data_IF_745620793891
#
_entry.id   IF_745620793891
#
_cell.length_a   1.000
_cell.length_b   1.000
_cell.length_c   1.000
_cell.angle_alpha   90.00
_cell.angle_beta   90.00
_cell.angle_gamma   90.00
#
_symmetry.space_group_name_H-M   'P 1'
#
loop_
_entity.id
_entity.type
_entity.pdbx_description
1 polymer ?
#
# COMPACT_ATOMS: atom_id res chain seq x y z
N UNK A 1 77.72 15.09 -24.77
CA UNK A 1 77.10 14.44 -23.66
C UNK A 1 75.54 14.70 -23.59
N UNK A 2 74.71 14.38 -24.27
CA UNK A 2 72.76 14.53 -24.77
C UNK A 2 72.55 14.20 -23.39
N UNK A 3 71.53 14.44 -22.73
CA UNK A 3 70.66 14.16 -21.73
C UNK A 3 69.34 14.33 -22.37
N UNK A 4 68.88 13.25 -22.39
CA UNK A 4 67.08 12.90 -23.06
C UNK A 4 66.64 12.46 -21.70
N UNK A 5 65.44 13.75 -21.53
CA UNK A 5 64.65 13.93 -20.11
C UNK A 5 63.52 12.66 -19.76
N UNK A 6 63.29 12.39 -19.05
CA UNK A 6 62.37 11.21 -18.69
C UNK A 6 60.57 11.46 -19.39
N UNK A 7 60.47 10.32 -20.04
CA UNK A 7 58.99 10.08 -20.57
C UNK A 7 58.00 10.15 -19.16
N UNK A 8 56.58 10.89 -18.80
CA UNK A 8 55.82 10.84 -18.42
C UNK A 8 54.73 9.74 -18.64
N UNK A 9 54.26 8.77 -18.00
CA UNK A 9 53.87 7.77 -18.03
C UNK A 9 52.08 8.34 -18.53
N UNK A 10 51.56 7.76 -19.66
CA UNK A 10 50.33 8.19 -20.26
C UNK A 10 49.51 7.84 -19.09
N UNK A 11 48.84 8.25 -18.94
CA UNK A 11 47.16 7.97 -17.53
C UNK A 11 46.20 7.52 -18.59
N UNK A 12 45.42 6.66 -18.86
CA UNK A 12 44.42 6.37 -19.55
C UNK A 12 43.50 7.70 -19.07
N UNK A 13 42.29 8.12 -19.73
CA UNK A 13 41.38 9.17 -19.42
C UNK A 13 40.62 8.34 -18.22
N UNK A 14 40.38 8.98 -17.41
CA UNK A 14 39.39 8.08 -16.17
C UNK A 14 37.73 8.24 -16.70
N UNK A 15 37.32 6.98 -17.04
CA UNK A 15 35.79 6.30 -17.57
C UNK A 15 35.21 7.34 -16.78
N UNK A 16 34.11 8.21 -17.21
CA UNK A 16 32.96 8.97 -17.04
C UNK A 16 32.44 8.64 -16.23
N UNK A 17 32.10 8.99 -14.41
CA UNK A 17 31.67 7.75 -13.84
C UNK A 17 29.88 7.90 -14.44
N UNK A 18 29.68 6.59 -14.22
CA UNK A 18 28.15 6.32 -14.55
C UNK A 18 27.15 7.15 -13.83
N UNK A 19 26.02 7.61 -14.43
CA UNK A 19 25.43 8.58 -14.13
C UNK A 19 24.45 7.93 -13.31
N UNK A 20 23.68 7.83 -12.31
CA UNK A 20 22.89 7.03 -11.35
C UNK A 20 21.79 6.86 -12.23
N UNK A 21 21.63 5.67 -12.42
CA UNK A 21 20.56 5.45 -13.11
C UNK A 21 19.45 5.42 -12.36
N UNK A 22 18.58 6.15 -13.42
CA UNK A 22 16.95 6.89 -13.04
C UNK A 22 16.33 5.53 -12.13
N UNK A 23 15.42 5.61 -11.56
CA UNK A 23 14.58 4.58 -11.23
C UNK A 23 13.85 3.92 -12.41
N UNK A 24 13.70 2.73 -12.20
CA UNK A 24 13.25 2.08 -13.09
C UNK A 24 11.71 2.38 -13.06
N UNK A 25 11.38 2.94 -14.75
CA UNK A 25 10.05 3.62 -15.07
C UNK A 25 8.59 2.20 -15.16
N UNK A 26 8.00 2.10 -14.30
CA UNK A 26 7.12 1.41 -14.34
C UNK A 26 5.95 1.94 -15.28
N UNK A 27 5.27 0.89 -15.72
CA UNK A 27 4.12 1.55 -16.14
C UNK A 27 2.85 1.67 -16.32
N UNK A 28 2.34 2.89 -17.04
CA UNK A 28 1.57 3.64 -16.69
C UNK A 28 -0.43 3.15 -17.18
N UNK A 29 -1.03 3.47 -16.35
CA UNK A 29 -2.38 3.05 -16.79
C UNK A 29 -3.49 4.27 -15.72
N UNK A 30 -4.28 5.02 -16.00
CA UNK A 30 -5.16 5.72 -15.08
C UNK A 30 -5.77 4.86 -14.68
N UNK A 31 -6.08 5.02 -13.06
CA UNK A 31 -6.96 4.23 -12.17
C UNK A 31 -7.77 4.70 -12.88
N UNK A 32 -8.88 3.81 -13.02
CA UNK A 32 -10.43 4.28 -13.27
C UNK A 32 -11.32 3.35 -12.25
N UNK A 33 -12.65 3.97 -11.80
CA UNK A 33 -13.48 3.18 -10.92
C UNK A 33 -14.05 2.53 -11.84
N UNK A 34 -14.64 1.16 -11.47
CA UNK A 34 -15.24 -0.07 -11.75
C UNK A 34 -14.06 -1.04 -12.70
N UNK A 35 -13.08 -0.54 -12.90
CA UNK A 35 -11.78 -1.29 -13.66
C UNK A 35 -10.90 -1.68 -12.80
N UNK A 36 -9.93 -0.92 -12.09
CA UNK A 36 -8.84 -0.86 -11.02
C UNK A 36 -9.43 -0.44 -9.79
N UNK A 37 -10.14 0.37 -9.63
CA UNK A 37 -10.63 0.60 -8.10
C UNK A 37 -12.42 0.61 -8.26
N UNK A 38 -12.90 0.36 -7.54
CA UNK A 38 -14.35 0.46 -6.88
C UNK A 38 -14.36 1.07 -4.99
N UNK A 39 -15.86 1.96 -5.55
CA UNK A 39 -16.03 2.17 -3.89
C UNK A 39 -17.49 1.88 -3.99
N UNK A 40 -17.71 1.06 -2.46
CA UNK A 40 -19.16 0.95 -1.77
C UNK A 40 -19.41 1.04 -0.45
N UNK A 41 -20.35 2.00 -0.31
CA UNK A 41 -20.28 2.61 0.63
C UNK A 41 -22.07 1.43 1.36
N UNK A 42 -21.61 1.41 3.18
CA UNK A 42 -22.66 1.53 3.73
C UNK A 42 -22.40 -0.35 3.35
N UNK A 43 -21.61 -1.09 3.38
CA UNK A 43 -21.01 -1.91 3.19
C UNK A 43 -22.15 -2.96 4.35
N UNK A 44 -21.61 -2.46 5.71
CA UNK A 44 -22.08 -3.62 7.06
C UNK A 44 -23.09 -2.77 7.35
N UNK A 45 -24.33 -3.42 7.88
CA UNK A 45 -25.42 -2.95 8.44
C UNK A 45 -25.54 -2.74 9.99
N UNK A 46 -24.58 -3.72 10.13
CA UNK A 46 -24.13 -3.71 11.85
C UNK A 46 -22.63 -3.13 12.11
N UNK A 47 -21.92 -1.87 11.58
CA UNK A 47 -20.90 -1.58 11.04
C UNK A 47 -20.30 -1.01 12.71
N UNK A 48 -21.24 -0.54 13.62
CA UNK A 48 -21.36 -0.03 15.10
C UNK A 48 -20.79 -1.29 16.01
N UNK A 49 -21.84 -2.17 15.62
CA UNK A 49 -21.04 -3.40 16.68
C UNK A 49 -19.97 -3.69 15.96
N UNK A 50 -18.92 -4.32 14.82
CA UNK A 50 -18.11 -4.25 14.63
C UNK A 50 -16.82 -3.42 14.83
N UNK A 51 -16.87 -2.17 15.19
CA UNK A 51 -16.19 -1.41 15.28
C UNK A 51 -15.91 -1.53 17.10
N UNK A 52 -17.07 -1.30 18.00
CA UNK A 52 -17.19 -1.83 19.22
C UNK A 52 -16.75 -3.26 19.55
N UNK A 53 -16.94 -4.45 19.07
CA UNK A 53 -16.38 -4.97 18.84
C UNK A 53 -14.58 -5.41 18.88
N UNK A 54 -13.99 -4.50 17.71
CA UNK A 54 -12.52 -3.97 17.31
C UNK A 54 -11.92 -3.33 18.49
N UNK A 55 -12.30 -2.23 19.13
CA UNK A 55 -12.07 -1.65 20.06
C UNK A 55 -11.73 -2.16 21.62
N UNK A 56 -12.64 -3.42 21.54
CA UNK A 56 -12.69 -4.36 22.70
C UNK A 56 -11.82 -5.09 22.62
N UNK A 57 -10.70 -5.17 21.51
CA UNK A 57 -9.63 -5.96 21.67
C UNK A 57 -8.41 -5.78 22.63
N UNK A 58 -7.91 -7.13 23.41
CA UNK A 58 -6.80 -6.94 24.31
C UNK A 58 -5.29 -7.38 23.41
N UNK A 59 -5.81 -7.93 22.63
CA UNK A 59 -5.05 -8.82 21.52
C UNK A 59 -3.82 -8.27 20.53
N UNK A 60 -4.09 -6.63 20.51
CA UNK A 60 -3.39 -5.87 19.90
C UNK A 60 -1.70 -6.28 19.53
N UNK A 61 -1.54 -6.28 18.42
CA UNK A 61 0.26 -6.27 17.79
C UNK A 61 0.55 -4.96 18.17
N UNK A 62 1.79 -4.71 18.09
CA UNK A 62 2.37 -3.13 18.17
C UNK A 62 3.33 -3.28 16.59
N UNK A 63 2.64 -2.40 15.67
CA UNK A 63 4.38 -2.05 14.60
C UNK A 63 5.20 -0.63 14.66
N UNK A 64 5.33 -0.57 13.72
CA UNK A 64 5.81 1.24 13.54
C UNK A 64 4.70 1.72 14.19
N UNK A 65 5.60 3.03 14.96
CA UNK A 65 7.43 3.39 15.07
C UNK A 65 7.27 2.52 16.54
N UNK A 66 6.57 1.67 16.87
CA UNK A 66 7.10 0.94 18.21
C UNK A 66 7.89 0.21 18.07
N UNK A 67 7.48 -0.69 17.25
CA UNK A 67 8.40 -2.11 17.01
C UNK A 67 8.92 -1.93 15.15
N UNK A 68 10.06 -2.70 15.44
CA UNK A 68 10.70 -2.45 13.82
C UNK A 68 10.03 -2.93 12.76
N UNK A 69 8.67 -3.32 12.47
CA UNK A 69 7.40 -3.99 11.78
C UNK A 69 7.47 -3.24 10.24
N UNK A 70 7.19 -4.19 9.57
CA UNK A 70 7.16 -3.61 8.37
C UNK A 70 5.51 -2.57 8.06
N UNK A 71 4.55 -2.56 8.99
CA UNK A 71 3.37 -2.07 9.03
C UNK A 71 2.97 -1.36 10.49
N UNK A 72 2.48 -0.61 10.00
CA UNK A 72 3.01 1.05 11.57
C UNK A 72 1.45 0.39 11.95
N UNK A 73 1.25 1.60 13.11
CA UNK A 73 -0.07 1.38 14.32
C UNK A 73 0.12 0.24 14.76
N UNK A 74 -1.06 -0.45 15.02
CA UNK A 74 -1.35 -1.77 15.68
C UNK A 74 -2.70 -2.18 15.30
N UNK A 75 -2.28 -3.03 15.27
CA UNK A 75 -3.40 -4.65 14.00
C UNK A 75 -3.61 -5.71 15.29
N UNK A 76 -4.95 -6.39 15.04
CA UNK A 76 -5.62 -7.72 15.94
C UNK A 76 -6.33 -8.27 14.36
N UNK A 77 -6.09 -9.43 14.56
CA UNK A 77 -6.96 -10.37 13.91
C UNK A 77 -8.32 -10.97 14.60
N UNK A 78 -9.57 -11.66 14.31
CA UNK A 78 -10.09 -11.17 12.99
C UNK A 78 -10.67 -9.91 13.49
N UNK A 79 -10.95 -9.06 11.95
CA UNK A 79 -11.47 -7.72 12.29
C UNK A 79 -13.02 -7.92 11.73
N UNK A 80 -13.45 -9.13 11.12
CA UNK A 80 -14.87 -9.08 10.49
C UNK A 80 -15.15 -11.03 11.01
N UNK A 81 -16.70 -10.90 11.50
CA UNK A 81 -16.68 -12.25 12.08
C UNK A 81 -17.05 -13.05 10.65
N UNK A 82 -17.48 -13.82 10.74
CA UNK A 82 -17.73 -15.07 9.00
C UNK A 82 -18.51 -14.56 8.32
N UNK A 83 -19.86 -14.23 8.99
CA UNK A 83 -21.25 -13.70 7.85
C UNK A 83 -21.00 -12.43 7.44
N UNK A 84 -20.25 -11.39 8.44
CA UNK A 84 -19.80 -10.33 7.65
C UNK A 84 -18.56 -10.04 6.52
N UNK A 85 -17.68 -10.89 6.87
CA UNK A 85 -16.84 -11.30 5.70
C UNK A 85 -17.11 -11.88 4.62
N UNK A 86 -18.14 -12.81 4.69
CA UNK A 86 -18.81 -13.29 3.40
C UNK A 86 -19.98 -12.37 2.78
N UNK A 87 -20.21 -11.14 3.43
CA UNK A 87 -21.04 -10.21 2.89
C UNK A 87 -20.20 -9.67 2.29
N UNK A 88 -18.94 -8.67 2.78
CA UNK A 88 -17.98 -8.20 2.22
C UNK A 88 -17.02 -9.09 0.48
N UNK A 89 -17.08 -10.12 1.16
CA UNK A 89 -16.62 -11.04 -0.21
C UNK A 89 -17.57 -11.28 -1.22
N UNK A 90 -19.53 -11.48 -1.22
CA UNK A 90 -20.02 -11.16 -2.27
C UNK A 90 -20.07 -10.08 -2.73
N UNK A 91 -19.76 -8.75 -2.37
CA UNK A 91 -19.62 -7.63 -3.01
C UNK A 91 -18.53 -7.70 -3.75
N UNK A 92 -17.42 -7.93 -2.93
CA UNK A 92 -16.55 -7.74 -4.19
C UNK A 92 -16.55 -8.71 -5.16
N UNK A 93 -17.08 -9.88 -5.26
CA UNK A 93 -17.04 -10.86 -6.06
C UNK A 93 -17.91 -10.17 -7.21
N UNK A 94 -19.20 -9.45 -6.86
CA UNK A 94 -20.15 -8.90 -8.00
C UNK A 94 -19.81 -7.48 -7.76
N UNK A 95 -18.55 -6.75 -8.01
CA UNK A 95 -17.77 -5.35 -8.39
C UNK A 95 -16.67 -6.01 -9.18
N UNK A 96 -15.94 -7.04 -8.75
CA UNK A 96 -15.23 -7.27 -9.80
C UNK A 96 -15.15 -7.98 -10.95
N UNK A 97 -16.42 -8.67 -11.02
CA UNK A 97 -17.32 -10.27 -11.66
C UNK A 97 -16.14 -11.26 -11.69
N UNK A 98 -15.06 -11.45 -10.71
CA UNK A 98 -14.20 -12.38 -10.50
C UNK A 98 -15.15 -13.73 -9.59
N UNK A 99 -15.34 -15.08 -10.89
CA UNK A 99 -16.40 -16.36 -10.10
C UNK A 99 -15.98 -16.30 -8.84
N UNK A 100 -14.81 -16.52 -8.52
CA UNK A 100 -14.20 -16.95 -6.78
C UNK A 100 -13.01 -15.90 -6.72
N UNK A 101 -13.07 -15.74 -5.29
CA UNK A 101 -11.74 -14.93 -4.72
C UNK A 101 -11.42 -16.13 -3.42
N UNK A 102 -10.10 -15.88 -2.83
CA UNK A 102 -9.54 -16.48 -1.63
C UNK A 102 -8.76 -15.85 -0.93
N UNK A 103 -8.29 -15.79 0.36
CA UNK A 103 -7.25 -15.33 1.19
C UNK A 103 -5.99 -16.68 0.47
N UNK A 104 -4.76 -16.13 0.21
CA UNK A 104 -3.11 -16.73 0.44
C UNK A 104 -3.25 -17.42 1.11
N UNK A 105 -3.00 -18.82 1.39
CA UNK A 105 -2.19 -19.11 2.77
C UNK A 105 -1.03 -19.57 2.97
N UNK A 106 0.05 -18.66 2.36
CA UNK A 106 1.33 -19.34 2.14
C UNK A 106 2.00 -19.89 3.45
N UNK A 107 2.16 -21.07 3.40
CA UNK A 107 2.96 -22.26 4.18
C UNK A 107 4.15 -21.78 4.73
N UNK A 108 3.96 -21.33 5.96
CA UNK A 108 5.29 -21.12 6.82
C UNK A 108 5.97 -19.07 6.37
N UNK A 109 5.04 -18.41 5.59
CA UNK A 109 5.85 -17.35 5.65
C UNK A 109 4.90 -16.07 6.15
N UNK A 110 5.12 -15.97 7.41
CA UNK A 110 4.09 -14.68 8.17
C UNK A 110 2.91 -14.56 8.10
N UNK A 111 2.07 -13.47 8.84
CA UNK A 111 1.04 -13.52 8.93
C UNK A 111 0.04 -12.84 7.40
N UNK A 112 -0.57 -13.65 6.90
CA UNK A 112 -1.28 -12.54 6.00
C UNK A 112 -2.36 -12.03 6.37
N UNK A 113 -1.92 -10.63 6.49
CA UNK A 113 -3.35 -9.72 7.39
C UNK A 113 -4.20 -9.83 6.95
N UNK A 114 -4.80 -10.88 6.53
CA UNK A 114 -6.06 -10.68 5.61
C UNK A 114 -7.69 -10.84 6.45
N UNK A 115 -8.48 -9.73 6.68
CA UNK A 115 -9.39 -9.68 7.89
C UNK A 115 -8.76 -9.46 8.90
N UNK A 116 -7.83 -8.46 8.88
CA UNK A 116 -7.12 -7.78 10.00
C UNK A 116 -7.54 -6.30 10.00
N UNK A 117 -7.54 -5.89 11.40
CA UNK A 117 -7.74 -4.63 11.57
C UNK A 117 -7.00 -3.72 12.05
N UNK A 118 -6.85 -2.89 11.75
CA UNK A 118 -5.33 -1.94 11.70
C UNK A 118 -6.02 -0.05 12.44
N UNK A 119 -5.31 0.34 13.25
CA UNK A 119 -5.32 1.02 13.96
C UNK A 119 -4.52 1.67 13.75
N UNK A 120 -3.89 3.25 13.20
CA UNK A 120 -2.90 3.97 12.97
C UNK A 120 -3.55 5.85 13.26
N UNK A 121 -2.53 6.15 14.00
CA UNK A 121 -2.15 7.71 14.81
C UNK A 121 -1.66 8.37 13.85
N UNK A 122 -2.06 9.83 13.95
CA UNK A 122 -1.43 11.12 13.02
C UNK A 122 0.13 10.39 13.23
N UNK A 123 0.93 10.60 14.56
CA UNK A 123 2.00 10.56 15.02
C UNK A 123 2.72 9.76 14.50
N UNK A 124 2.39 8.42 13.87
CA UNK A 124 2.65 7.06 13.88
C UNK A 124 3.00 6.86 12.34
N UNK A 125 2.79 7.31 11.55
CA UNK A 125 3.61 6.86 10.04
C UNK A 125 2.86 8.28 9.49
N UNK A 126 3.72 8.10 7.85
CA UNK A 126 3.46 9.31 7.11
C UNK A 126 2.91 7.99 5.55
N UNK A 127 2.59 8.71 4.47
CA UNK A 127 1.83 8.13 3.47
C UNK A 127 3.06 7.42 3.08
N UNK A 128 3.42 6.13 2.26
CA UNK A 128 4.15 5.34 2.01
C UNK A 128 3.77 4.80 1.06
N UNK A 129 3.81 4.99 -0.27
CA UNK A 129 2.79 4.39 -1.39
C UNK A 129 3.93 3.35 -1.63
N UNK A 130 2.90 2.12 -1.83
CA UNK A 130 3.49 0.84 -2.11
C UNK A 130 2.62 0.00 -2.81
N UNK A 131 3.09 -0.89 -3.27
CA UNK A 131 2.43 -2.72 -3.94
C UNK A 131 2.14 -3.05 -3.18
N UNK A 132 0.84 -3.92 -3.12
CA UNK A 132 0.83 -5.46 -2.72
C UNK A 132 1.53 -6.65 -3.30
N UNK A 133 1.59 -7.29 -3.21
CA UNK A 133 2.32 -8.94 -3.86
C UNK A 133 1.34 -9.20 -4.32
N UNK A 134 1.71 -9.17 -5.64
CA UNK A 134 0.80 -9.92 -6.91
C UNK A 134 1.15 -11.38 -6.44
N UNK A 135 1.81 -12.10 -6.15
CA UNK A 135 1.84 -13.35 -5.80
C UNK A 135 0.60 -13.73 -4.64
N UNK A 136 0.53 -12.87 -3.79
CA UNK A 136 -0.77 -13.46 -2.53
C UNK A 136 -1.95 -12.86 -2.70
N UNK A 137 -1.92 -11.38 -3.33
CA UNK A 137 -3.11 -11.18 -4.02
C UNK A 137 -3.44 -10.43 -5.50
N UNK A 138 -4.80 -10.57 -5.98
CA UNK A 138 -5.33 -9.61 -7.03
C UNK A 138 -5.80 -8.71 -6.66
N UNK A 139 -6.75 -8.56 -5.64
CA UNK A 139 -7.29 -7.76 -4.95
C UNK A 139 -7.19 -7.34 -3.42
N UNK A 140 -7.19 -5.93 -2.70
CA UNK A 140 -6.75 -5.60 -1.42
C UNK A 140 -7.96 -4.72 -1.39
N UNK A 141 -8.55 -4.59 -0.25
CA UNK A 141 -9.63 -3.63 0.30
C UNK A 141 -9.33 -3.24 1.53
N UNK A 142 -9.97 -1.83 1.51
CA UNK A 142 -9.84 -1.18 3.33
C UNK A 142 -11.22 -0.86 3.35
N UNK A 143 -12.12 -1.52 4.41
CA UNK A 143 -13.71 -0.93 5.07
C UNK A 143 -12.94 -0.02 6.33
N UNK A 144 -13.38 1.49 5.99
CA UNK A 144 -13.26 2.19 6.90
C UNK A 144 -14.10 2.16 8.21
N UNK A 145 -13.28 2.07 9.26
CA UNK A 145 -14.20 1.90 10.97
C UNK A 145 -14.15 2.93 11.94
N UNK A 146 -13.82 3.99 11.35
CA UNK A 146 -14.08 5.31 12.08
C UNK A 146 -14.42 6.56 11.48
N UNK A 147 -15.86 6.70 12.35
CA UNK A 147 -16.75 7.89 12.36
C UNK A 147 -16.46 9.15 11.21
N UNK A 148 -15.32 9.93 12.53
CA UNK A 148 -14.70 11.48 12.61
C UNK A 148 -13.66 11.29 12.45
N UNK A 149 -13.42 10.13 11.40
CA UNK A 149 -11.99 10.90 10.62
C UNK A 149 -12.00 11.68 9.70
N UNK A 150 -11.00 12.82 9.25
CA UNK A 150 -10.87 13.32 8.29
C UNK A 150 -11.20 13.05 6.57
N UNK A 151 -11.91 13.58 6.03
CA UNK A 151 -11.76 13.17 4.44
C UNK A 151 -10.35 12.73 3.52
N UNK A 152 -9.17 13.65 4.01
CA UNK A 152 -8.34 13.39 3.42
C UNK A 152 -7.43 12.45 4.18
N UNK A 153 -7.77 11.53 5.39
CA UNK A 153 -7.17 9.99 5.83
C UNK A 153 -7.86 8.82 5.21
N UNK A 154 -8.35 9.39 3.56
CA UNK A 154 -8.47 8.32 3.03
C UNK A 154 -7.37 7.63 2.39
N UNK A 155 -7.79 7.15 1.31
CA UNK A 155 -6.58 6.24 0.85
C UNK A 155 -6.74 6.76 -0.81
N UNK A 156 -4.84 7.10 -0.90
CA UNK A 156 -4.45 7.48 -2.31
C UNK A 156 -4.08 6.72 -3.34
N UNK A 157 -4.10 6.90 -4.60
CA UNK A 157 -3.07 5.74 -5.84
C UNK A 157 -2.37 7.51 -6.03
N UNK A 158 -1.40 6.54 -6.35
CA UNK A 158 0.09 7.53 -6.66
C UNK A 158 0.77 6.93 -8.07
N UNK A 159 1.76 7.61 -8.60
CA UNK A 159 2.42 7.54 -9.50
C UNK A 159 3.66 8.33 -9.21
N UNK A 160 4.85 7.45 -10.30
CA UNK A 160 6.66 7.98 -10.35
C UNK A 160 6.45 8.92 -10.80
N UNK A 161 7.45 10.30 -9.87
CA UNK A 161 7.94 11.16 -10.30
C UNK A 161 9.06 11.00 -10.72
N UNK A 162 9.72 11.40 -12.32
CA UNK A 162 11.04 11.26 -12.37
C UNK A 162 11.66 12.55 -12.89
N UNK A 163 13.29 11.93 -12.97
CA UNK A 163 13.85 13.68 -13.13
C UNK A 163 13.11 14.55 -14.65
N UNK A 164 13.43 15.66 -14.20
CA UNK A 164 12.54 16.65 -15.14
C UNK A 164 11.48 16.37 -15.26
N UNK A 165 10.55 16.79 -14.39
CA UNK A 165 9.27 16.92 -13.88
C UNK A 165 8.38 15.78 -14.85
N UNK A 166 8.93 14.92 -15.52
CA UNK A 166 8.49 14.00 -15.70
C UNK A 166 7.20 13.23 -14.98
N UNK A 167 6.51 12.27 -15.73
CA UNK A 167 5.49 11.52 -14.62
C UNK A 167 5.76 9.94 -14.96
N UNK A 168 6.12 8.94 -13.96
CA UNK A 168 6.00 7.56 -14.36
C UNK A 168 4.79 6.79 -14.86
N UNK A 169 5.10 6.07 -14.19
CA UNK A 169 3.72 4.61 -13.88
C UNK A 169 3.23 4.28 -12.74
N UNK A 170 1.95 3.67 -12.40
CA UNK A 170 2.00 3.09 -11.07
C UNK A 170 1.36 1.74 -10.80
N UNK A 171 1.80 0.98 -11.55
CA UNK A 171 1.56 -0.41 -11.68
C UNK A 171 3.19 -1.20 -11.81
N UNK A 172 2.78 -2.31 -11.03
CA UNK A 172 3.64 -3.35 -10.66
C UNK A 172 3.08 -4.54 -11.80
N UNK A 173 4.06 -5.12 -12.65
CA UNK A 173 3.55 -5.94 -13.50
C UNK A 173 4.63 -7.34 -13.78
N UNK A 174 4.49 -8.43 -13.84
CA UNK A 174 5.36 -9.72 -14.77
C UNK A 174 6.93 -8.76 -15.11
N UNK A 175 7.83 -9.15 -14.93
CA UNK A 175 8.02 -10.59 -13.62
C UNK A 175 8.14 -10.32 -11.83
N UNK A 176 7.86 -8.59 -11.89
CA UNK A 176 8.13 -8.33 -10.33
C UNK A 176 6.97 -8.30 -9.25
N UNK A 177 7.02 -8.63 -8.24
CA UNK A 177 5.89 -9.18 -7.07
C UNK A 177 5.56 -7.65 -6.72
N UNK A 178 6.37 -6.93 -6.27
CA UNK A 178 5.99 -5.50 -5.57
C UNK A 178 6.71 -4.46 -5.88
N UNK A 179 6.46 -3.44 -5.08
CA UNK A 179 6.99 -2.03 -5.60
C UNK A 179 8.75 -1.73 -5.38
N UNK A 180 9.31 -2.76 -4.27
CA UNK A 180 10.60 -2.96 -3.85
C UNK A 180 11.39 -3.87 -4.75
N UNK A 181 10.72 -4.64 -5.14
CA UNK A 181 11.07 -5.61 -7.02
C UNK A 181 11.11 -4.87 -7.83
N UNK A 182 10.10 -3.93 -8.18
CA UNK A 182 10.24 -3.15 -9.34
C UNK A 182 11.19 -2.28 -9.48
N UNK A 183 11.61 -1.83 -8.10
CA UNK A 183 12.56 -0.72 -8.35
C UNK A 183 14.04 -0.85 -7.98
N UNK A 184 13.93 -1.82 -7.54
CA UNK A 184 15.05 -2.74 -7.06
C UNK A 184 15.85 -2.47 -5.91
N UNK A 185 15.16 -1.17 -4.89
CA UNK A 185 15.14 -1.10 -3.42
C UNK A 185 14.19 -0.28 -2.92
N UNK A 186 14.35 -0.67 -1.24
CA UNK A 186 13.48 -0.19 -0.27
C UNK A 186 13.15 1.02 -0.30
N UNK A 187 14.53 2.27 0.06
CA UNK A 187 14.41 3.45 -0.31
C UNK A 187 14.77 4.08 -1.13
N UNK A 188 13.58 4.91 -1.18
CA UNK A 188 13.20 6.02 -2.18
C UNK A 188 13.44 6.83 -2.00
N UNK A 189 13.65 8.68 -2.29
CA UNK A 189 13.40 9.70 -2.16
C UNK A 189 12.42 9.78 -1.61
N UNK A 190 11.76 10.77 -0.73
CA UNK A 190 10.33 11.22 -0.01
C UNK A 190 9.26 11.77 -1.18
N UNK A 191 10.31 12.56 -2.26
CA UNK A 191 9.61 13.01 -3.34
C UNK A 191 9.41 11.81 -4.74
N UNK A 192 9.46 11.03 -4.32
CA UNK A 192 9.57 9.66 -5.74
C UNK A 192 8.41 9.93 -6.02
N UNK A 193 7.36 9.55 -5.52
CA UNK A 193 5.64 9.56 -5.72
C UNK A 193 5.04 10.75 -5.76
N UNK A 194 3.92 11.00 -6.89
CA UNK A 194 3.18 12.34 -6.90
C UNK A 194 1.83 11.11 -6.32
N UNK A 195 0.38 12.26 -5.83
CA UNK A 195 -0.77 11.85 -5.64
C UNK A 195 -1.62 12.14 -7.22
N UNK A 196 -2.13 10.53 -7.50
CA UNK A 196 -2.63 10.87 -9.12
C UNK A 196 -4.22 10.45 -8.40
N UNK A 197 -4.98 9.89 -7.69
CA UNK A 197 -6.16 10.16 -7.70
C UNK A 197 -6.61 9.73 -5.92
N UNK A 198 -7.19 10.39 -5.58
CA UNK A 198 -7.51 10.65 -3.75
C UNK A 198 -8.66 9.93 -3.67
N UNK A 199 -9.24 8.60 -3.01
CA UNK A 199 -10.53 8.90 -2.86
C UNK A 199 -10.99 8.84 -1.25
N UNK A 200 -11.77 9.73 -0.68
CA UNK A 200 -11.54 10.06 0.17
C UNK A 200 -12.43 9.08 1.61
N UNK A 201 -11.80 8.99 2.88
CA UNK A 201 -12.19 8.52 3.96
C UNK A 201 -13.81 8.60 4.42
N UNK A 202 -14.99 7.13 4.21
CA UNK A 202 -15.94 7.55 4.66
C UNK A 202 -16.40 6.52 6.00
N UNK A 203 -16.73 6.60 6.67
CA UNK A 203 -16.90 5.32 7.69
C UNK A 203 -18.21 4.42 6.67
N UNK A 204 -18.16 2.95 6.61
CA UNK A 204 -18.23 2.02 6.33
C UNK A 204 -18.14 1.90 5.03
N UNK A 205 -17.43 2.38 4.43
CA UNK A 205 -16.73 2.36 2.91
C UNK A 205 -15.66 1.42 2.73
N UNK A 206 -16.25 0.54 1.84
CA UNK A 206 -14.88 -0.36 0.95
C UNK A 206 -14.67 0.36 -0.13
N UNK A 207 -13.31 0.72 -0.08
CA UNK A 207 -12.46 0.86 -0.74
C UNK A 207 -11.49 -0.72 -1.59
N UNK A 208 -12.26 -1.12 -2.52
CA UNK A 208 -11.73 -2.06 -3.47
C UNK A 208 -10.85 -1.94 -4.68
N UNK A 209 -9.16 -2.55 -4.64
CA UNK A 209 -8.87 -1.86 -5.89
C UNK A 209 -7.72 -3.49 -6.45
N UNK A 210 -6.99 -2.90 -7.57
CA UNK A 210 -6.12 -3.86 -7.85
C UNK A 210 -4.63 -4.22 -7.15
N UNK A 211 -4.39 -4.91 -6.54
CA UNK A 211 -3.21 -4.99 -5.75
C UNK A 211 -2.13 -4.54 -5.92
N UNK A 212 -1.83 -4.36 -7.39
CA UNK A 212 -1.14 -4.03 -7.92
C UNK A 212 -0.65 -2.46 -8.39
N UNK A 213 -1.80 -1.63 -7.90
CA UNK A 213 -1.46 -0.46 -7.74
C UNK A 213 -1.04 0.61 -7.19
N UNK A 214 -0.23 1.37 -7.20
CA UNK A 214 1.02 2.06 -6.46
C UNK A 214 -0.07 2.93 -5.74
N UNK A 215 -0.43 2.45 -3.92
CA UNK A 215 -1.39 2.75 -3.50
C UNK A 215 -0.75 3.53 -1.66
N UNK A 216 -1.60 4.03 -0.67
CA UNK A 216 -1.38 4.69 0.52
C UNK A 216 -2.13 4.91 1.30
N UNK A 217 -2.45 4.65 2.64
CA UNK A 217 -3.42 6.00 3.09
C UNK A 217 -2.58 7.50 2.69
N UNK A 218 -4.02 7.61 2.46
CA UNK A 218 -3.65 9.28 2.40
C UNK A 218 -3.38 10.19 3.38
N UNK A 219 -3.30 9.63 4.72
CA UNK A 219 -2.91 10.77 5.87
C UNK A 219 -3.21 9.43 6.93
N UNK A 220 -3.09 9.67 8.10
CA UNK A 220 -3.49 9.24 9.60
C UNK A 220 -4.03 10.12 10.63
N UNK A 221 -4.90 9.82 11.55
CA UNK A 221 -5.65 10.67 12.53
C UNK A 221 -5.77 10.16 13.24
N UNK A 222 -6.04 11.14 14.70
CA UNK A 222 -6.17 10.54 15.75
C UNK A 222 -4.93 9.99 16.91
N UNK A 223 -5.27 10.37 18.03
CA UNK A 223 -3.94 9.83 18.98
C UNK A 223 -4.80 8.00 19.77
N UNK A 224 -5.35 8.10 20.32
CA UNK A 224 -5.84 7.17 20.74
C UNK A 224 -6.78 5.80 20.35
N UNK A 225 -7.20 4.79 20.79
CA UNK A 225 -7.74 3.79 20.01
C UNK A 225 -8.76 4.08 18.82
N UNK A 226 -9.39 5.32 19.89
CA UNK A 226 -10.81 5.24 19.40
C UNK A 226 -11.07 6.14 18.50
N UNK A 227 -10.25 7.32 17.90
CA UNK A 227 -9.98 8.62 17.27
C UNK A 227 -9.14 8.05 16.35
N UNK A 228 -8.39 6.85 16.46
CA UNK A 228 -6.96 6.35 15.53
C UNK A 228 -7.92 6.39 14.29
N UNK A 229 -6.79 6.09 12.89
CA UNK A 229 -7.74 6.12 11.52
C UNK A 229 -7.52 4.41 11.63
N UNK A 230 -9.33 4.20 12.04
CA UNK A 230 -8.92 2.62 12.16
C UNK A 230 -9.58 2.06 10.54
N UNK A 231 -9.29 0.90 10.04
CA UNK A 231 -9.76 0.20 8.81
C UNK A 231 -9.29 -1.78 8.90
N UNK A 232 -10.40 -2.27 8.74
CA UNK A 232 -10.04 -3.26 8.22
C UNK A 232 -9.43 -3.78 6.57
N UNK A 233 -8.43 -4.69 6.80
CA UNK A 233 -7.51 -4.81 5.80
C UNK A 233 -8.02 -6.38 5.10
N UNK A 234 -8.05 -6.40 3.78
CA UNK A 234 -8.22 -7.23 2.79
C UNK A 234 -7.37 -7.61 1.71
N UNK A 235 -7.21 -8.80 1.78
CA UNK A 235 -6.44 -9.11 0.20
C UNK A 235 -6.61 -11.02 -0.20
N UNK A 236 -7.21 -10.59 -1.56
CA UNK A 236 -7.85 -12.14 -2.01
C UNK A 236 -6.84 -12.31 -3.23
N UNK A 237 -6.70 -13.39 -3.79
CA UNK A 237 -6.79 -14.06 -5.26
C UNK A 237 -8.51 -14.04 -6.07
N UNK A 238 -7.92 -14.23 -7.06
CA UNK A 238 -9.14 -14.22 -8.11
C UNK A 238 -8.85 -15.44 -9.11
#
# INVERSE_FOLDING_TARGET
MSFNPPQTPFRPPARPAARPAGLPVLPYRKPTKGRDYWVIDDVLPNIDEVRARCLAKDDWVQGAPVNPEPWPGQRAMPALEPGELARVERLVRKATGAPRIWAENPDGAGTFNHNCVQAVGKDECEPRPHTDSRSLCRYAAVLYLSPDTPKDCGTSFYRQNLPGGRLGGNQVLAPHNNLVDALGTRFVPPDSFTEDIRVPHRYNRLLLYSANLMHSATGYWGTTLEDKRMTAVFFWMA
#
